data_IF_157318044338
#
_entry.id   IF_157318044338
#
_cell.length_a   1.000
_cell.length_b   1.000
_cell.length_c   1.000
_cell.angle_alpha   90.00
_cell.angle_beta   90.00
_cell.angle_gamma   90.00
#
_symmetry.space_group_name_H-M   'P 1'
#
loop_
_entity.id
_entity.type
_entity.pdbx_description
1 polymer ?
#
# COMPACT_ATOMS: atom_id res chain seq x y z
N UNK A 1 -21.58 -26.28 10.45
CA UNK A 1 -21.39 -24.86 10.50
C UNK A 1 -20.13 -24.31 10.28
N UNK A 2 -19.25 -23.76 9.35
CA UNK A 2 -18.27 -23.53 9.30
C UNK A 2 -18.44 -22.13 10.27
N UNK A 3 -17.02 -21.97 11.29
CA UNK A 3 -16.58 -21.06 12.55
C UNK A 3 -16.99 -19.19 11.46
N UNK A 4 -17.82 -18.72 11.44
CA UNK A 4 -17.90 -17.35 10.74
C UNK A 4 -16.42 -16.84 11.29
N UNK A 5 -15.95 -16.57 12.70
CA UNK A 5 -15.05 -16.24 13.77
C UNK A 5 -13.80 -16.09 12.13
N UNK A 6 -13.60 -17.23 11.71
CA UNK A 6 -12.42 -17.03 11.08
C UNK A 6 -12.52 -17.05 9.46
N UNK A 7 -13.62 -16.40 8.97
CA UNK A 7 -13.88 -16.45 7.37
C UNK A 7 -13.02 -15.52 6.61
N UNK A 8 -12.35 -14.56 7.63
CA UNK A 8 -11.60 -13.74 7.28
C UNK A 8 -9.86 -13.83 7.25
N UNK A 9 -9.85 -15.20 7.46
CA UNK A 9 -8.48 -15.27 7.50
C UNK A 9 -7.73 -15.72 5.73
N UNK A 10 -8.55 -16.34 5.18
CA UNK A 10 -8.04 -17.20 3.78
C UNK A 10 -7.98 -15.62 2.62
N UNK A 11 -9.38 -14.57 3.09
CA UNK A 11 -9.34 -13.48 2.67
C UNK A 11 -8.14 -12.25 2.95
N UNK A 12 -7.79 -12.52 3.75
CA UNK A 12 -6.61 -11.79 4.07
C UNK A 12 -5.22 -12.74 3.85
N UNK A 13 -5.26 -13.53 3.68
CA UNK A 13 -4.05 -14.34 3.06
C UNK A 13 -3.67 -14.10 1.88
N UNK A 14 -4.64 -14.44 1.26
CA UNK A 14 -4.82 -14.02 -0.49
C UNK A 14 -4.48 -12.39 -0.62
N UNK A 15 -5.01 -11.96 -0.06
CA UNK A 15 -4.96 -10.26 0.05
C UNK A 15 -3.49 -9.92 0.30
N UNK A 16 -2.93 -10.32 1.37
CA UNK A 16 -1.37 -10.24 1.78
C UNK A 16 -0.80 -10.68 0.88
N UNK A 17 -0.70 -11.93 -0.08
CA UNK A 17 -0.14 -12.63 -1.25
C UNK A 17 -0.30 -11.69 -2.42
N UNK A 18 -1.38 -11.00 -2.63
CA UNK A 18 -1.45 -10.00 -3.61
C UNK A 18 -0.89 -8.72 -3.50
N UNK A 19 -0.65 -8.12 -2.36
CA UNK A 19 -0.12 -7.11 -2.20
C UNK A 19 1.65 -6.99 -1.80
N UNK A 20 1.48 -8.38 -1.46
CA UNK A 20 3.45 -8.47 -1.36
C UNK A 20 3.64 -8.82 -2.92
N UNK A 21 3.69 -9.68 -3.40
CA UNK A 21 3.84 -10.07 -4.88
C UNK A 21 3.58 -8.33 -5.78
N UNK A 22 2.83 -7.34 -5.06
CA UNK A 22 2.59 -6.34 -6.26
C UNK A 22 4.37 -5.47 -6.24
N UNK A 23 5.13 -5.45 -5.12
CA UNK A 23 6.32 -4.80 -5.49
C UNK A 23 7.45 -5.84 -5.73
N UNK A 24 7.36 -6.90 -5.89
CA UNK A 24 8.09 -7.89 -6.43
C UNK A 24 8.07 -7.35 -8.07
N UNK A 25 6.59 -7.65 -8.70
CA UNK A 25 6.36 -7.28 -10.39
C UNK A 25 6.87 -5.77 -10.64
N UNK A 26 6.51 -4.72 -9.62
CA UNK A 26 7.20 -3.42 -9.85
C UNK A 26 8.63 -3.01 -10.01
N UNK A 27 9.63 -4.18 -9.08
CA UNK A 27 10.86 -4.10 -9.41
C UNK A 27 10.68 -5.22 -10.62
N UNK A 28 10.30 -5.75 -11.25
CA UNK A 28 10.48 -6.53 -12.15
C UNK A 28 10.12 -5.79 -13.68
N UNK A 29 9.35 -4.89 -13.26
CA UNK A 29 8.78 -4.14 -14.42
C UNK A 29 9.62 -3.01 -14.45
N UNK A 30 10.27 -2.59 -13.58
CA UNK A 30 11.44 -1.36 -13.83
C UNK A 30 12.51 -1.95 -14.57
N UNK A 31 12.63 -3.30 -14.63
CA UNK A 31 13.75 -3.55 -15.51
C UNK A 31 13.48 -3.60 -17.17
N UNK A 32 12.63 -2.85 -17.44
CA UNK A 32 12.19 -2.56 -19.02
C UNK A 32 11.56 -1.70 -19.11
N UNK A 33 11.13 -0.57 -18.06
CA UNK A 33 10.10 0.65 -17.81
C UNK A 33 10.58 1.30 -17.10
N UNK A 34 10.70 2.86 -17.29
CA UNK A 34 10.42 3.99 -16.30
C UNK A 34 9.93 3.67 -15.17
N UNK A 35 10.27 4.40 -14.00
CA UNK A 35 9.23 4.27 -12.96
C UNK A 35 8.01 5.09 -13.27
N UNK A 36 7.66 6.07 -14.30
CA UNK A 36 6.49 6.31 -14.58
C UNK A 36 5.99 5.73 -15.96
N UNK A 37 6.62 4.97 -16.65
CA UNK A 37 5.96 3.91 -17.19
C UNK A 37 5.41 3.05 -16.25
N UNK A 38 5.82 2.01 -15.13
CA UNK A 38 5.43 1.39 -14.16
C UNK A 38 3.98 1.85 -13.54
N UNK A 39 4.03 2.86 -13.46
CA UNK A 39 3.00 3.77 -12.06
C UNK A 39 1.78 4.19 -13.82
N UNK A 40 2.25 4.12 -14.81
CA UNK A 40 1.28 4.52 -15.67
C UNK A 40 0.36 3.32 -16.11
N UNK A 41 0.80 1.89 -16.69
CA UNK A 41 1.39 0.72 -16.51
C UNK A 41 -0.26 0.01 -15.41
N UNK A 42 0.09 0.35 -14.38
CA UNK A 42 -0.86 0.37 -12.76
C UNK A 42 -2.23 0.84 -12.83
N UNK A 43 -2.02 2.12 -13.47
CA UNK A 43 -3.50 2.98 -13.34
C UNK A 43 -4.02 2.85 -15.02
N UNK A 44 -3.64 2.36 -15.86
CA UNK A 44 -4.18 1.95 -17.01
C UNK A 44 -5.06 0.16 -16.81
N UNK A 45 -3.97 -0.71 -16.12
CA UNK A 45 -4.77 -1.31 -15.39
C UNK A 45 -5.91 -1.71 -14.34
N UNK A 46 -5.55 -0.63 -13.36
CA UNK A 46 -6.57 -0.31 -12.77
C UNK A 46 -7.87 0.20 -13.13
N UNK A 47 -7.60 1.04 -14.23
CA UNK A 47 -8.55 2.06 -15.14
C UNK A 47 -9.74 0.43 -16.02
N UNK A 48 -8.99 -0.41 -16.59
CA UNK A 48 -9.46 -1.42 -17.44
C UNK A 48 -9.86 -2.73 -16.24
N UNK A 49 -9.55 -2.65 -15.52
CA UNK A 49 -10.25 -3.15 -14.16
C UNK A 49 -11.64 -3.09 -13.64
N UNK A 50 -11.73 -1.10 -13.53
CA UNK A 50 -13.13 -0.88 -13.03
C UNK A 50 -13.90 -1.07 -14.50
N UNK A 51 -13.34 -0.26 -15.43
CA UNK A 51 -14.58 -0.84 -16.48
C UNK A 51 -14.96 -1.55 -16.75
N UNK A 52 -14.54 -3.04 -16.56
CA UNK A 52 -14.81 -4.75 -16.82
C UNK A 52 -15.95 -4.55 -15.75
N UNK A 53 -15.41 -4.00 -14.52
CA UNK A 53 -16.50 -4.61 -12.94
C UNK A 53 -17.66 -3.33 -13.07
N UNK A 54 -17.34 -2.34 -13.88
CA UNK A 54 -18.61 -1.52 -14.18
C UNK A 54 -19.66 -2.27 -15.36
N UNK A 55 -18.67 -2.55 -16.29
CA UNK A 55 -20.02 -2.90 -17.40
C UNK A 55 -20.62 -4.63 -17.10
N UNK A 56 -19.75 -5.53 -16.07
CA UNK A 56 -20.20 -6.22 -16.13
C UNK A 56 -21.71 -6.65 -14.59
N UNK A 57 -21.24 -5.55 -13.72
CA UNK A 57 -22.41 -4.81 -12.63
C UNK A 57 -23.04 -4.16 -13.38
N UNK A 58 -23.49 -3.76 -14.61
CA UNK A 58 -24.08 -1.87 -14.89
C UNK A 58 -24.32 -1.01 -14.53
N UNK A 59 -22.87 -0.46 -13.34
CA UNK A 59 -22.77 0.11 -12.14
C UNK A 59 -22.72 1.46 -13.30
N UNK A 60 -23.63 2.43 -13.15
CA UNK A 60 -23.47 3.96 -13.62
C UNK A 60 -22.10 4.22 -13.03
N UNK A 61 -21.33 5.65 -14.17
CA UNK A 61 -20.30 6.51 -13.57
C UNK A 61 -20.82 7.27 -12.59
N UNK A 62 -19.92 7.79 -11.70
CA UNK A 62 -20.25 8.49 -10.65
C UNK A 62 -20.55 10.09 -11.34
N UNK A 63 -21.48 10.98 -10.74
CA UNK A 63 -21.99 12.01 -11.07
C UNK A 63 -20.82 12.83 -11.61
N UNK A 64 -21.14 13.58 -12.14
CA UNK A 64 -19.98 14.37 -12.91
C UNK A 64 -19.53 15.84 -11.25
N UNK A 65 -20.39 16.11 -10.82
CA UNK A 65 -20.40 16.89 -9.49
C UNK A 65 -19.07 16.18 -8.48
N UNK A 66 -18.57 15.07 -8.59
CA UNK A 66 -17.56 14.54 -7.74
C UNK A 66 -16.29 14.10 -8.29
N UNK A 67 -16.29 14.54 -10.00
CA UNK A 67 -14.95 14.01 -10.76
C UNK A 67 -13.79 14.87 -9.85
N UNK A 68 -14.17 15.99 -9.84
CA UNK A 68 -12.62 16.78 -8.81
C UNK A 68 -12.17 15.95 -7.85
N UNK A 69 -13.36 15.76 -6.57
CA UNK A 69 -12.35 15.20 -5.76
C UNK A 69 -12.33 14.22 -6.10
N UNK A 70 -12.90 13.23 -7.14
CA UNK A 70 -12.04 11.59 -7.35
C UNK A 70 -10.98 12.00 -8.16
N UNK A 71 -10.37 13.05 -8.86
CA UNK A 71 -9.42 13.24 -9.50
C UNK A 71 -8.26 13.59 -8.23
N UNK A 72 -8.20 14.34 -7.18
CA UNK A 72 -7.49 14.88 -6.65
C UNK A 72 -7.33 13.51 -5.50
N UNK A 73 -7.92 12.67 -5.13
CA UNK A 73 -8.17 11.50 -4.15
C UNK A 73 -7.22 10.66 -5.12
N UNK A 74 -7.42 10.41 -6.58
CA UNK A 74 -6.96 9.82 -7.21
C UNK A 74 -4.88 9.88 -7.06
N UNK A 75 -4.85 11.33 -7.91
CA UNK A 75 -3.70 11.72 -7.85
C UNK A 75 -2.76 11.92 -6.54
N UNK A 76 -3.37 12.08 -5.32
CA UNK A 76 -2.86 12.30 -4.20
C UNK A 76 -2.47 10.65 -3.43
N UNK A 77 -3.30 9.79 -3.46
CA UNK A 77 -3.56 8.83 -3.12
C UNK A 77 -3.35 7.46 -3.37
N UNK A 78 -3.18 7.47 -4.92
CA UNK A 78 -3.08 6.53 -5.85
C UNK A 78 -1.85 6.67 -7.30
N UNK A 79 -1.51 7.80 -7.59
CA UNK A 79 -1.01 8.80 -8.62
C UNK A 79 0.61 8.85 -7.85
N UNK A 80 0.90 9.90 -7.18
CA UNK A 80 1.95 10.08 -7.05
C UNK A 80 2.62 8.94 -5.62
N UNK A 81 1.94 8.45 -4.76
CA UNK A 81 2.51 7.67 -3.70
C UNK A 81 2.81 6.44 -4.50
N UNK A 82 2.26 6.08 -5.47
CA UNK A 82 2.77 4.58 -6.31
C UNK A 82 4.04 5.03 -7.13
N UNK A 83 3.98 6.45 -7.89
CA UNK A 83 5.17 7.06 -8.34
C UNK A 83 6.19 7.05 -7.65
N UNK A 84 6.27 7.27 -6.57
CA UNK A 84 7.62 7.45 -5.30
C UNK A 84 7.71 5.91 -5.29
N UNK A 85 6.73 5.09 -4.82
CA UNK A 85 7.53 3.33 -4.41
C UNK A 85 7.82 3.34 -5.95
N UNK A 86 7.70 3.28 -7.31
CA UNK A 86 8.23 2.80 -8.17
C UNK A 86 9.58 3.65 -8.29
N UNK A 87 9.86 4.69 -8.05
CA UNK A 87 10.88 5.48 -7.84
C UNK A 87 12.09 5.26 -6.73
N UNK A 88 11.23 4.76 -5.29
CA UNK A 88 12.10 4.18 -4.18
C UNK A 88 12.90 3.15 -4.46
N UNK A 89 11.96 2.55 -5.24
CA UNK A 89 12.33 0.62 -5.93
C UNK A 89 13.92 0.86 -6.89
N UNK A 90 13.95 1.78 -7.52
CA UNK A 90 14.76 2.09 -8.11
C UNK A 90 16.42 1.92 -7.31
N UNK A 91 16.44 2.37 -6.12
CA UNK A 91 17.20 2.68 -5.36
C UNK A 91 17.01 1.75 -3.74
N UNK A 92 15.62 1.02 -3.43
CA UNK A 92 15.87 -0.18 -2.78
C UNK A 92 15.69 -1.55 -3.23
N UNK A 93 15.29 -2.72 -2.21
CA UNK A 93 14.85 -3.81 -2.85
C UNK A 93 12.91 -3.81 -2.38
N UNK A 94 12.60 -4.69 -3.77
CA UNK A 94 10.84 -4.76 -3.46
C UNK A 94 10.73 -5.52 -1.69
N UNK A 95 11.64 -6.46 -1.17
CA UNK A 95 11.20 -6.80 -0.16
C UNK A 95 11.53 -4.69 1.06
N UNK A 96 11.91 -4.39 1.20
CA UNK A 96 12.40 -2.95 1.28
C UNK A 96 11.01 -2.07 1.66
N UNK A 97 10.98 -1.88 0.34
CA UNK A 97 9.67 -1.18 -0.15
C UNK A 97 8.52 -2.22 0.47
N UNK A 98 7.93 -3.20 0.40
CA UNK A 98 6.82 -3.90 1.13
C UNK A 98 6.73 -3.31 2.73
N UNK A 99 7.79 -3.65 3.25
CA UNK A 99 8.02 -3.01 4.68
C UNK A 99 7.91 -2.11 5.25
N UNK A 100 8.40 -0.82 4.30
CA UNK A 100 7.95 0.71 4.40
C UNK A 100 6.33 1.02 4.53
N UNK A 101 5.89 0.15 3.25
CA UNK A 101 4.57 0.41 3.11
C UNK A 101 3.85 -0.26 4.16
N UNK A 102 4.60 -1.71 5.12
CA UNK A 102 3.16 -2.32 6.06
C UNK A 102 3.46 -1.42 7.05
N UNK A 103 4.28 -0.34 7.26
CA UNK A 103 4.58 0.43 8.28
C UNK A 103 4.05 1.99 8.90
N UNK A 104 3.20 1.87 7.27
CA UNK A 104 1.88 2.88 7.17
C UNK A 104 1.19 3.33 8.20
N UNK A 105 0.32 1.85 8.89
CA UNK A 105 -0.33 2.77 10.01
C UNK A 105 0.29 2.93 10.94
N UNK A 106 1.66 2.57 11.34
CA UNK A 106 2.58 3.07 12.53
C UNK A 106 2.58 4.62 12.87
N UNK A 107 2.95 4.59 11.09
CA UNK A 107 3.14 6.55 11.22
C UNK A 107 2.11 7.03 10.98
N UNK A 108 0.96 6.45 10.35
CA UNK A 108 -0.81 7.06 10.64
C UNK A 108 -0.88 7.04 11.98
N UNK A 109 -0.56 6.18 12.95
CA UNK A 109 -0.70 7.23 14.37
C UNK A 109 0.31 8.28 15.06
N UNK A 110 0.81 7.77 14.42
CA UNK A 110 2.48 8.83 14.88
C UNK A 110 1.99 10.16 14.34
N UNK A 111 1.58 10.42 13.33
CA UNK A 111 0.92 11.86 12.84
C UNK A 111 -0.41 11.98 13.50
N UNK A 112 -1.42 11.12 13.37
CA UNK A 112 -2.50 11.36 14.27
C UNK A 112 -2.48 11.77 15.65
N UNK A 113 -1.23 11.29 16.25
CA UNK A 113 -1.20 11.70 17.68
C UNK A 113 -0.34 13.21 17.65
N UNK A 114 0.10 13.20 16.71
CA UNK A 114 0.76 14.47 16.69
C UNK A 114 0.11 15.69 16.08
N UNK A 115 -0.91 15.56 15.54
CA UNK A 115 -1.88 16.57 14.36
C UNK A 115 -3.27 16.61 15.15
N UNK A 116 -3.65 15.46 16.14
CA UNK A 116 -4.93 15.75 16.57
C UNK A 116 -4.60 15.10 18.01
N UNK A 117 -4.49 15.96 18.95
CA UNK A 117 -4.01 16.03 20.44
C UNK A 117 -5.18 15.66 21.16
N UNK A 118 -6.37 15.63 20.76
CA UNK A 118 -7.75 15.19 21.17
C UNK A 118 -7.90 13.33 20.79
N UNK A 119 -7.66 12.63 20.33
CA UNK A 119 -7.12 11.37 20.02
C UNK A 119 -6.39 10.66 21.02
N UNK A 120 -7.07 10.37 22.34
CA UNK A 120 -5.54 10.01 23.79
C UNK A 120 -6.08 8.43 22.79
N UNK A 121 -4.62 8.07 22.60
CA UNK A 121 -4.57 6.25 22.27
C UNK A 121 -4.86 5.15 23.02
N UNK A 122 -5.00 4.68 23.51
CA UNK A 122 -5.53 3.22 23.87
C UNK A 122 -4.21 2.87 24.62
N UNK A 123 -3.58 2.36 25.80
CA UNK A 123 -2.54 1.33 26.00
C UNK A 123 -2.42 0.34 25.34
N UNK A 124 -3.11 -0.15 24.86
CA UNK A 124 -3.39 -1.47 24.27
C UNK A 124 -2.71 -1.14 22.59
N UNK A 125 -3.13 0.30 22.04
CA UNK A 125 -3.11 0.34 20.73
C UNK A 125 -1.28 0.82 20.92
N UNK A 126 -0.66 1.82 21.65
CA UNK A 126 0.54 2.04 21.99
C UNK A 126 1.44 0.66 22.11
N UNK A 127 1.25 -0.31 23.03
CA UNK A 127 1.71 -1.46 22.78
C UNK A 127 1.72 -2.29 21.71
N UNK A 128 0.88 -2.68 20.64
CA UNK A 128 0.70 -3.15 19.32
C UNK A 128 1.61 -2.27 18.64
N UNK A 129 1.66 -0.87 18.45
CA UNK A 129 2.28 -0.34 17.48
C UNK A 129 3.78 -0.22 17.73
N UNK A 130 4.18 -0.32 19.08
CA UNK A 130 5.49 -0.74 19.61
C UNK A 130 6.18 -2.45 19.25
N UNK A 131 5.71 -2.52 19.17
CA UNK A 131 5.51 -4.47 18.80
C UNK A 131 5.56 -4.75 17.37
N UNK A 132 4.72 -3.94 16.46
CA UNK A 132 4.93 -3.89 15.09
C UNK A 132 6.19 -3.07 14.83
N UNK A 133 6.74 -1.88 15.41
CA UNK A 133 7.71 -1.09 15.18
C UNK A 133 9.09 -2.47 15.38
N UNK A 134 9.06 -2.58 16.38
CA UNK A 134 10.17 -3.62 16.49
C UNK A 134 9.96 -4.69 15.11
N UNK A 135 8.94 -5.57 14.82
CA UNK A 135 9.19 -6.25 13.60
C UNK A 135 10.14 -5.87 12.46
N UNK A 136 8.79 -4.43 12.62
CA UNK A 136 9.87 -3.57 11.23
C UNK A 136 11.25 -3.58 10.89
N UNK A 137 11.55 -3.55 12.46
CA UNK A 137 13.57 -3.45 12.43
C UNK A 137 14.00 -4.11 12.43
N UNK A 138 13.38 -5.46 12.77
CA UNK A 138 14.02 -6.59 12.72
C UNK A 138 14.10 -7.41 10.40
N UNK A 139 13.01 -7.13 10.59
CA UNK A 139 12.60 -7.37 9.00
C UNK A 139 13.63 -6.23 8.00
N UNK A 140 14.00 -5.10 8.16
CA UNK A 140 14.58 -4.18 7.68
C UNK A 140 16.34 -4.43 8.00
N UNK A 141 16.30 -5.26 8.87
CA UNK A 141 17.97 -5.71 8.86
C UNK A 141 18.88 -4.82 9.55
N UNK A 142 18.40 -3.25 9.81
CA UNK A 142 18.63 -2.12 10.49
C UNK A 142 20.22 -2.29 10.99
N UNK A 143 20.70 -3.52 11.09
CA UNK A 143 22.36 -3.93 12.11
C UNK A 143 23.05 -4.32 10.64
N UNK A 144 22.51 -4.11 9.56
CA UNK A 144 23.22 -4.69 8.15
C UNK A 144 23.31 -3.61 7.34
N UNK A 145 22.89 -3.02 7.56
CA UNK A 145 23.01 -1.27 6.85
C UNK A 145 21.28 -1.37 5.96
N UNK A 146 21.19 -0.15 5.33
CA UNK A 146 20.11 0.03 4.83
C UNK A 146 20.13 -0.16 3.35
N UNK A 147 20.14 -1.43 2.79
CA UNK A 147 20.52 -1.52 1.76
C UNK A 147 21.35 -3.08 1.36
N UNK A 148 21.71 -4.12 2.30
CA UNK A 148 22.24 -5.04 2.41
C UNK A 148 21.75 -6.38 1.56
N UNK A 149 21.21 -5.97 0.71
CA UNK A 149 20.50 -7.09 -0.16
C UNK A 149 20.64 -6.80 -1.19
N UNK A 150 21.38 -7.61 -2.35
CA UNK A 150 21.74 -7.57 -3.51
C UNK A 150 21.18 -8.54 -4.14
#
# INVERSE_FOLDING_TARGET
MPNKARAWIPAYLVLAAIWGCSFYFMKLGLESLTPAGVAFGRIVLGLLTLLVFSAATKTKLAPRSVWKPLFLTALLVATLPWLAFAFGETHISSALAGIINGATPLVTLIATLLVFSEERPTPRRIFGLGLGFIGVLIVVGIWQGLGAGT
#
